data_IF_251683258703
#
_entry.id   IF_251683258703
#
_cell.length_a   1.000
_cell.length_b   1.000
_cell.length_c   1.000
_cell.angle_alpha   90.00
_cell.angle_beta   90.00
_cell.angle_gamma   90.00
#
_symmetry.space_group_name_H-M   'P 1'
#
loop_
_entity.id
_entity.type
_entity.pdbx_description
1 polymer ?
#
# COMPACT_ATOMS: atom_id res chain seq x y z
N UNK A 1 -20.89 -11.73 13.76
CA UNK A 1 -22.31 -12.54 13.71
C UNK A 1 -23.10 -11.71 12.83
N UNK A 2 -23.64 -10.40 13.10
CA UNK A 2 -24.61 -9.91 12.14
C UNK A 2 -24.52 -9.69 10.70
N UNK A 3 -23.35 -9.45 9.88
CA UNK A 3 -22.62 -9.60 8.77
C UNK A 3 -22.59 -10.86 8.30
N UNK A 4 -22.04 -12.39 8.99
CA UNK A 4 -22.54 -13.33 8.44
C UNK A 4 -24.16 -13.74 8.32
N UNK A 5 -25.30 -13.25 9.16
CA UNK A 5 -26.43 -14.17 8.90
C UNK A 5 -26.72 -12.73 7.40
N UNK A 6 -26.06 -11.62 7.30
CA UNK A 6 -26.62 -11.16 6.36
C UNK A 6 -26.12 -11.21 4.78
N UNK A 7 -24.80 -12.31 4.94
CA UNK A 7 -24.55 -12.20 3.80
C UNK A 7 -25.00 -13.52 3.54
N UNK A 8 -25.48 -14.20 4.44
CA UNK A 8 -26.45 -15.67 4.03
C UNK A 8 -27.61 -15.23 3.76
N UNK A 9 -28.86 -14.31 3.99
CA UNK A 9 -29.66 -14.01 3.82
C UNK A 9 -29.38 -13.29 2.48
N UNK A 10 -28.36 -12.86 1.95
CA UNK A 10 -28.16 -12.48 0.45
C UNK A 10 -28.52 -13.41 -0.36
N UNK A 11 -27.65 -14.14 0.45
CA UNK A 11 -26.93 -15.75 -1.20
C UNK A 11 -28.50 -16.02 -1.07
N UNK A 12 -29.13 -16.11 -0.21
CA UNK A 12 -30.84 -16.22 -1.02
C UNK A 12 -31.28 -16.02 -2.22
N UNK A 13 -31.18 -14.46 -2.29
CA UNK A 13 -31.64 -13.28 -2.84
C UNK A 13 -31.17 -13.17 -4.00
N UNK A 14 -30.03 -13.73 -4.14
CA UNK A 14 -28.73 -12.76 -4.94
C UNK A 14 -29.09 -13.53 -6.66
N UNK A 15 -28.61 -13.03 -7.31
CA UNK A 15 -28.79 -13.07 -9.21
C UNK A 15 -27.82 -13.85 -9.28
N UNK A 16 -26.55 -13.53 -8.42
CA UNK A 16 -25.17 -14.78 -9.01
C UNK A 16 -24.86 -15.39 -7.34
N UNK A 17 -25.14 -16.17 -6.81
CA UNK A 17 -25.05 -17.18 -6.14
C UNK A 17 -23.81 -17.31 -5.67
N UNK A 18 -22.91 -17.93 -6.98
CA UNK A 18 -21.34 -18.35 -6.54
C UNK A 18 -20.91 -17.04 -5.54
N UNK A 19 -21.15 -15.50 -6.13
CA UNK A 19 -20.44 -14.49 -5.51
C UNK A 19 -20.90 -14.93 -4.01
N UNK A 20 -21.46 -14.50 -3.87
CA UNK A 20 -22.55 -14.46 -2.43
C UNK A 20 -21.90 -15.74 -1.33
N UNK A 21 -21.82 -17.19 -1.93
CA UNK A 21 -21.25 -18.07 -1.39
C UNK A 21 -19.76 -17.63 -1.12
N UNK A 22 -18.69 -16.68 -1.81
CA UNK A 22 -17.53 -17.04 -1.40
C UNK A 22 -17.59 -15.76 -0.77
N UNK A 23 -18.29 -14.72 -0.52
CA UNK A 23 -18.71 -13.83 0.56
C UNK A 23 -18.71 -14.59 2.05
N UNK A 24 -19.50 -15.37 1.73
CA UNK A 24 -20.05 -16.33 3.13
C UNK A 24 -18.77 -17.15 3.54
N UNK A 25 -17.83 -17.41 2.75
CA UNK A 25 -16.39 -18.26 2.72
C UNK A 25 -15.78 -17.58 3.55
N UNK A 26 -15.75 -15.73 2.82
CA UNK A 26 -14.43 -14.78 3.58
C UNK A 26 -15.07 -15.08 4.62
N UNK A 27 -16.12 -14.74 5.41
CA UNK A 27 -16.53 -13.83 6.41
C UNK A 27 -16.91 -15.43 7.56
N UNK A 28 -17.25 -16.19 7.24
CA UNK A 28 -17.44 -17.72 8.16
C UNK A 28 -15.79 -18.12 8.37
N UNK A 29 -14.69 -18.25 7.86
CA UNK A 29 -13.39 -18.34 8.14
C UNK A 29 -12.37 -17.51 8.34
N UNK A 30 -13.45 -16.08 8.72
CA UNK A 30 -12.33 -14.88 8.68
C UNK A 30 -10.84 -14.38 8.12
N UNK A 31 -11.31 -14.98 6.83
CA UNK A 31 -10.15 -14.80 5.97
C UNK A 31 -9.61 -13.29 5.42
N UNK A 32 -9.58 -11.74 6.22
CA UNK A 32 -9.68 -10.71 5.57
C UNK A 32 -7.97 -10.56 5.61
N UNK A 33 -7.19 -11.55 6.65
CA UNK A 33 -6.02 -11.23 6.88
C UNK A 33 -5.31 -11.82 5.73
N UNK A 34 -5.67 -13.09 5.14
CA UNK A 34 -5.07 -14.10 4.13
C UNK A 34 -5.39 -13.34 2.85
N UNK A 35 -6.42 -12.39 2.53
CA UNK A 35 -6.85 -11.35 1.42
C UNK A 35 -5.98 -10.21 1.74
N UNK A 36 -5.90 -9.65 2.43
CA UNK A 36 -4.92 -9.04 2.85
C UNK A 36 -3.12 -8.82 1.94
N UNK A 37 -2.57 -10.28 2.74
CA UNK A 37 -1.73 -10.76 2.05
C UNK A 37 -1.75 -10.99 1.11
N UNK A 38 -2.42 -11.53 0.29
CA UNK A 38 -2.79 -12.04 -1.61
C UNK A 38 -2.80 -10.63 -1.84
N UNK A 39 -3.47 -9.69 -1.87
CA UNK A 39 -3.68 -8.46 -2.24
C UNK A 39 -2.26 -7.82 -1.83
N UNK A 40 -1.27 -7.45 -0.91
CA UNK A 40 -0.07 -7.07 -1.15
C UNK A 40 1.18 -7.72 -1.77
N UNK A 41 1.32 -9.06 -1.39
CA UNK A 41 1.80 -10.07 -2.62
C UNK A 41 1.40 -9.33 -4.35
N UNK A 42 0.20 -9.42 -4.83
CA UNK A 42 -0.09 -9.03 -6.07
C UNK A 42 0.26 -7.23 -6.34
N UNK A 43 0.23 -6.41 -4.92
CA UNK A 43 0.91 -5.10 -5.05
C UNK A 43 2.53 -5.26 -5.33
N UNK A 44 3.70 -5.95 -4.38
CA UNK A 44 4.67 -6.15 -4.72
C UNK A 44 5.25 -6.80 -6.15
N UNK A 45 4.68 -7.64 -6.46
CA UNK A 45 4.83 -7.78 -7.81
C UNK A 45 4.35 -7.33 -9.16
N UNK A 46 4.10 -6.58 -8.94
CA UNK A 46 2.94 -6.00 -9.97
C UNK A 46 4.50 -4.31 -10.12
N UNK A 47 4.48 -3.95 -9.14
CA UNK A 47 5.50 -2.88 -8.50
C UNK A 47 6.86 -3.05 -9.56
N UNK A 48 7.27 -4.63 -9.63
CA UNK A 48 8.44 -4.91 -10.16
C UNK A 48 8.57 -3.78 -11.21
N UNK A 49 9.65 -4.25 -12.17
CA UNK A 49 10.35 -3.61 -13.84
C UNK A 49 9.27 -4.58 -14.54
N UNK A 50 8.90 -4.10 -15.71
CA UNK A 50 8.68 -4.92 -16.56
C UNK A 50 7.30 -4.91 -16.16
N UNK A 51 6.88 -5.46 -15.86
CA UNK A 51 5.08 -5.99 -15.36
C UNK A 51 4.37 -5.25 -15.47
N UNK A 52 2.78 -5.22 -16.85
CA UNK A 52 1.84 -4.77 -16.75
C UNK A 52 0.96 -5.19 -15.78
N UNK A 53 1.28 -6.84 -15.16
CA UNK A 53 -0.30 -7.23 -14.28
C UNK A 53 0.39 -7.93 -13.90
N UNK A 54 -0.67 -8.28 -13.08
CA UNK A 54 0.44 -9.91 -12.07
C UNK A 54 -1.29 -10.31 -11.83
N UNK A 55 -1.31 -11.39 -10.86
CA UNK A 55 -2.64 -12.28 -10.14
C UNK A 55 -2.30 -11.72 -8.72
N UNK A 56 -3.77 -11.93 -8.06
CA UNK A 56 -3.46 -11.58 -6.71
C UNK A 56 -4.57 -13.28 -6.54
N UNK A 57 -3.28 -14.22 -5.76
CA UNK A 57 -4.10 -14.97 -5.20
C UNK A 57 -5.50 -15.56 -4.51
N UNK A 58 -6.31 -15.83 -4.53
CA UNK A 58 -7.69 -15.68 -3.96
C UNK A 58 -8.20 -17.38 -3.48
N UNK A 59 -7.17 -18.20 -3.74
CA UNK A 59 -7.36 -20.17 -3.78
C UNK A 59 -7.61 -20.36 -2.07
N UNK A 60 -7.29 -19.44 -1.25
CA UNK A 60 -7.73 -19.54 0.19
C UNK A 60 -9.24 -19.10 0.16
N UNK A 61 -10.30 -18.87 -0.42
CA UNK A 61 -11.48 -18.80 -0.77
C UNK A 61 -12.01 -19.64 -1.46
N UNK A 62 -11.61 -20.31 -2.97
CA UNK A 62 -12.21 -21.24 -3.56
C UNK A 62 -10.92 -21.07 -4.26
N UNK A 63 -10.93 -23.04 -4.77
CA UNK A 63 -9.71 -23.71 -5.64
C UNK A 63 -9.89 -22.75 -6.94
N UNK A 64 -8.88 -22.41 -7.30
CA UNK A 64 -8.49 -22.02 -8.76
C UNK A 64 -9.22 -20.69 -9.20
N UNK A 65 -9.32 -19.80 -7.80
CA UNK A 65 -9.46 -18.41 -7.47
C UNK A 65 -8.51 -17.43 -7.69
N UNK A 66 -8.58 -16.66 -9.05
CA UNK A 66 -7.24 -15.40 -8.89
C UNK A 66 -7.81 -14.32 -9.23
N UNK A 67 -7.80 -13.17 -9.13
CA UNK A 67 -8.06 -12.30 -9.32
C UNK A 67 -6.88 -11.18 -10.25
N UNK A 68 -7.16 -10.55 -11.34
CA UNK A 68 -6.42 -9.47 -11.99
C UNK A 68 -5.98 -8.54 -11.51
N UNK A 69 -4.72 -8.27 -11.34
CA UNK A 69 -4.37 -6.82 -11.31
C UNK A 69 -3.41 -6.14 -12.11
N UNK A 70 -3.96 -5.08 -12.63
CA UNK A 70 -3.20 -4.48 -13.90
C UNK A 70 -2.54 -3.00 -13.18
N UNK A 71 -1.65 -2.78 -14.11
CA UNK A 71 -0.81 -1.35 -13.67
C UNK A 71 -1.90 -0.42 -13.78
N UNK A 72 -2.95 -0.22 -14.83
CA UNK A 72 -3.69 1.11 -14.69
C UNK A 72 -4.71 1.04 -13.80
N UNK A 73 -5.22 -0.10 -13.46
CA UNK A 73 -6.03 -0.25 -11.85
C UNK A 73 -4.94 0.36 -11.20
N UNK A 74 -4.16 -0.57 -10.86
CA UNK A 74 -3.53 0.40 -9.61
C UNK A 74 -2.97 1.64 -9.35
N UNK A 75 -2.53 2.37 -10.69
CA UNK A 75 -2.57 3.85 -10.73
C UNK A 75 -3.83 4.51 -10.64
N UNK A 76 -4.95 3.97 -11.37
CA UNK A 76 -5.96 4.57 -10.77
C UNK A 76 -6.44 4.77 -9.54
N UNK A 77 -6.10 3.67 -8.44
CA UNK A 77 -6.72 3.54 -7.32
C UNK A 77 -5.58 4.74 -6.85
N UNK A 78 -4.25 4.40 -7.17
CA UNK A 78 -3.17 4.88 -6.23
C UNK A 78 -2.88 6.57 -6.38
N UNK A 79 -3.40 7.37 -7.97
CA UNK A 79 -3.58 8.93 -8.00
C UNK A 79 -4.21 9.54 -7.05
N UNK A 80 -5.48 8.91 -6.49
CA UNK A 80 -5.75 9.83 -5.88
C UNK A 80 -4.88 10.14 -3.88
N UNK A 81 -4.06 8.70 -3.55
CA UNK A 81 -3.51 9.08 -2.73
C UNK A 81 -2.22 9.62 -2.98
N UNK A 82 -1.33 9.62 -4.49
CA UNK A 82 -0.60 10.57 -4.49
C UNK A 82 -0.46 11.99 -4.87
N UNK A 83 -2.03 12.72 -5.40
CA UNK A 83 -2.22 13.51 -4.77
C UNK A 83 -2.54 14.10 -3.33
N UNK A 84 -3.03 13.87 -2.62
CA UNK A 84 -2.53 13.95 -1.08
C UNK A 84 -1.33 13.85 -0.77
N UNK A 85 -0.43 13.06 -0.76
CA UNK A 85 0.58 12.97 -0.44
C UNK A 85 1.19 14.46 -0.98
N UNK A 86 1.54 14.50 -2.11
CA UNK A 86 1.93 16.28 -3.16
C UNK A 86 1.19 17.39 -1.75
N UNK A 87 -0.03 17.03 -1.90
CA UNK A 87 -0.50 18.36 -0.73
C UNK A 87 0.22 18.17 0.47
N UNK A 88 0.16 17.07 1.28
CA UNK A 88 0.81 17.26 2.80
C UNK A 88 2.30 17.49 2.33
N UNK A 89 3.09 17.41 1.38
CA UNK A 89 4.45 17.50 1.38
C UNK A 89 4.73 19.32 1.26
N UNK A 90 3.61 19.39 0.24
CA UNK A 90 3.61 21.28 0.23
C UNK A 90 3.08 22.12 1.41
N UNK A 91 1.96 21.38 2.14
CA UNK A 91 1.94 21.94 3.39
C UNK A 91 2.90 22.14 4.20
N UNK A 92 3.50 21.36 4.56
CA UNK A 92 4.98 20.59 5.31
C UNK A 92 5.69 21.76 4.84
N UNK A 93 6.05 22.01 3.49
CA UNK A 93 6.92 23.10 3.09
C UNK A 93 6.80 24.33 3.81
N UNK A 94 5.41 24.38 3.37
CA UNK A 94 4.69 26.14 3.64
C UNK A 94 4.85 26.19 5.44
N UNK A 95 4.56 25.12 5.84
CA UNK A 95 4.56 25.04 7.75
C UNK A 95 6.18 26.08 8.04
N UNK A 96 7.28 24.94 7.35
CA UNK A 96 8.60 24.99 7.26
C UNK A 96 9.11 26.57 6.67
N UNK A 97 8.36 27.13 6.03
CA UNK A 97 9.18 28.50 5.46
C UNK A 97 10.25 27.92 4.44
N UNK A 98 9.94 26.86 3.95
CA UNK A 98 11.09 26.49 2.95
C UNK A 98 10.80 26.58 1.30
N UNK A 99 11.10 26.75 0.38
CA UNK A 99 11.25 26.15 -0.43
C UNK A 99 11.60 25.23 -1.08
N UNK A 100 10.76 24.38 -2.03
CA UNK A 100 11.32 23.07 -2.93
C UNK A 100 12.69 22.66 -3.28
N UNK A 101 13.49 23.95 -3.79
CA UNK A 101 14.73 23.68 -4.46
C UNK A 101 15.54 24.05 -3.37
N UNK A 102 15.30 23.80 -1.86
CA UNK A 102 15.84 24.00 -0.87
C UNK A 102 16.30 22.89 -0.38
N UNK A 103 15.25 21.63 -0.73
CA UNK A 103 15.56 20.36 -0.67
C UNK A 103 16.72 19.91 -0.63
N UNK A 104 17.71 19.14 -0.24
CA UNK A 104 18.83 19.03 -0.65
C UNK A 104 18.41 16.82 -0.73
N UNK A 105 17.50 16.52 -0.17
CA UNK A 105 17.63 15.37 0.12
C UNK A 105 16.59 14.33 0.59
N UNK A 106 15.98 13.54 0.00
CA UNK A 106 14.76 12.55 -0.11
C UNK A 106 14.72 11.52 0.76
N UNK A 107 14.70 11.11 2.00
CA UNK A 107 14.75 9.86 2.87
C UNK A 107 13.30 9.10 2.86
N UNK A 108 13.47 7.82 2.15
CA UNK A 108 12.35 7.24 1.59
C UNK A 108 12.57 5.90 3.25
N UNK A 109 11.17 5.78 3.78
CA UNK A 109 11.17 4.82 4.53
C UNK A 109 9.63 4.45 4.68
N UNK A 110 9.72 2.87 5.09
CA UNK A 110 8.72 2.30 5.21
C UNK A 110 8.29 1.48 4.08
N UNK A 111 7.47 0.66 4.24
CA UNK A 111 6.92 -0.61 2.72
C UNK A 111 6.45 0.33 1.75
N UNK A 112 5.24 1.51 1.91
CA UNK A 112 4.21 2.19 0.97
C UNK A 112 5.97 2.90 0.29
N UNK A 113 6.72 3.68 0.57
CA UNK A 113 7.62 4.35 -0.11
C UNK A 113 8.19 3.94 -1.36
N UNK A 114 8.01 2.71 -1.03
CA UNK A 114 8.57 1.58 -2.28
C UNK A 114 7.93 1.74 -3.53
N UNK A 115 6.53 2.40 -3.42
CA UNK A 115 5.76 2.19 -4.47
C UNK A 115 6.74 3.38 -5.98
N UNK A 116 6.43 3.00 -6.72
CA UNK A 116 6.78 3.84 -7.84
C UNK A 116 6.17 5.48 -8.00
N UNK A 117 4.66 5.05 -7.83
CA UNK A 117 3.56 6.36 -7.53
C UNK A 117 4.16 7.38 -6.96
N UNK A 118 4.83 7.00 -5.81
CA UNK A 118 5.53 7.96 -4.51
C UNK A 118 6.49 8.33 -4.81
N UNK A 119 6.97 7.72 -5.39
CA UNK A 119 9.04 8.21 -5.71
C UNK A 119 8.62 9.07 -7.07
N UNK A 120 7.70 8.62 -8.16
CA UNK A 120 7.24 9.88 -8.95
C UNK A 120 6.84 11.01 -8.69
N UNK A 121 6.25 11.32 -7.51
CA UNK A 121 5.49 12.36 -7.16
C UNK A 121 6.56 13.33 -6.37
N UNK A 122 7.35 12.50 -5.30
CA UNK A 122 8.89 13.64 -4.63
C UNK A 122 9.56 13.51 -5.98
N UNK A 123 9.72 12.92 -6.79
CA UNK A 123 10.98 13.80 -7.89
C UNK A 123 10.47 14.89 -8.78
N UNK A 124 8.95 14.92 -8.74
CA UNK A 124 8.09 16.03 -9.62
C UNK A 124 8.42 16.92 -8.82
N UNK A 125 8.15 17.08 -7.03
CA UNK A 125 8.22 18.05 -6.47
C UNK A 125 9.62 18.59 -5.85
N UNK A 126 10.65 17.92 -6.19
CA UNK A 126 12.15 17.92 -5.77
C UNK A 126 13.01 17.51 -6.69
N UNK A 127 12.55 17.97 -7.93
CA UNK A 127 13.85 17.66 -8.62
C UNK A 127 15.37 17.77 -8.60
N UNK A 128 15.97 18.82 -7.51
CA UNK A 128 17.17 18.85 -6.76
C UNK A 128 17.61 17.97 -5.82
N UNK A 129 16.84 17.14 -5.35
CA UNK A 129 17.18 16.77 -4.11
C UNK A 129 17.50 15.28 -4.27
N UNK A 130 18.86 14.91 -3.83
CA UNK A 130 19.41 13.40 -3.54
C UNK A 130 17.95 12.55 -3.16
N UNK A 131 17.61 11.20 -3.96
CA UNK A 131 16.77 10.36 -3.24
C UNK A 131 17.75 9.28 -2.44
N UNK A 132 17.19 8.79 -1.27
CA UNK A 132 18.17 7.98 -0.52
C UNK A 132 17.27 6.98 0.24
N UNK A 133 17.28 5.86 0.00
CA UNK A 133 16.54 4.62 0.67
C UNK A 133 17.25 4.05 1.44
N UNK A 134 16.52 4.11 2.74
CA UNK A 134 17.11 3.39 4.17
C UNK A 134 16.36 1.91 4.23
N UNK A 135 17.09 1.25 4.81
CA UNK A 135 16.39 0.05 4.77
C UNK A 135 14.93 0.31 5.70
N UNK A 136 13.95 0.16 4.49
CA UNK A 136 12.27 0.29 4.34
C UNK A 136 12.24 -0.34 6.13
N UNK A 137 11.99 -1.38 6.39
CA UNK A 137 11.58 -1.92 8.07
C UNK A 137 12.52 -2.05 9.06
N UNK A 138 13.75 -1.88 8.98
CA UNK A 138 14.52 -1.63 9.94
C UNK A 138 15.02 -0.28 10.60
N UNK A 139 14.94 0.74 10.04
CA UNK A 139 15.04 2.09 10.29
C UNK A 139 14.31 2.63 11.61
N UNK A 140 13.43 2.19 12.13
CA UNK A 140 12.69 2.46 13.30
C UNK A 140 13.70 1.77 14.53
N UNK A 141 14.27 0.38 14.05
CA UNK A 141 15.36 0.10 15.34
C UNK A 141 16.34 0.56 15.50
N UNK A 142 17.21 0.61 13.86
CA UNK A 142 18.12 0.97 13.53
C UNK A 142 18.38 1.97 14.28
N UNK A 143 17.08 3.67 14.28
CA UNK A 143 17.16 4.61 14.80
C UNK A 143 17.46 4.39 16.24
N UNK A 144 16.54 3.06 16.96
CA UNK A 144 16.62 3.16 18.39
C UNK A 144 17.72 2.84 18.73
N UNK A 145 18.12 2.08 18.31
CA UNK A 145 19.85 1.44 18.43
C UNK A 145 20.76 2.41 18.64
N UNK A 146 20.86 3.57 17.60
CA UNK A 146 21.88 4.56 17.40
C UNK A 146 21.28 5.21 18.79
N UNK A 147 20.34 5.62 19.19
CA UNK A 147 19.90 6.40 19.83
C UNK A 147 20.24 6.00 21.59
N UNK A 148 20.48 4.69 21.80
CA UNK A 148 20.98 4.15 23.22
C UNK A 148 22.08 4.17 23.12
N UNK A 149 22.78 4.11 21.86
CA UNK A 149 23.83 4.17 22.06
C UNK A 149 25.01 5.51 22.32
N UNK A 150 23.81 6.50 21.95
CA UNK A 150 24.79 8.09 22.39
C UNK A 150 24.29 8.32 23.57
N UNK A 151 23.65 7.78 24.74
CA UNK A 151 23.35 8.31 25.45
C UNK A 151 22.11 9.71 25.57
N UNK A 152 21.55 9.67 24.62
CA UNK A 152 20.65 11.01 24.08
C UNK A 152 19.77 11.10 25.21
N UNK A 153 19.41 11.69 25.71
CA UNK A 153 17.75 11.89 26.79
C UNK A 153 16.73 12.10 26.12
N UNK A 154 15.81 10.96 26.08
CA UNK A 154 14.82 10.81 25.79
C UNK A 154 13.73 12.10 25.90
#
# INVERSE_FOLDING_TARGET
AENRRMAADFAKLGIDRSLFDRLETVLEMELGHDIAFAVEAGKIKLNQPDLSEAAIDLRVIETALWAQLTQSAMDTVLSGHAAKIRACASETLVMAGVSPDKIGKIVFVGGSSLLKSVEEVMIAMFPNATLERTEAFTAVADGLAIATSRDLPL
#
